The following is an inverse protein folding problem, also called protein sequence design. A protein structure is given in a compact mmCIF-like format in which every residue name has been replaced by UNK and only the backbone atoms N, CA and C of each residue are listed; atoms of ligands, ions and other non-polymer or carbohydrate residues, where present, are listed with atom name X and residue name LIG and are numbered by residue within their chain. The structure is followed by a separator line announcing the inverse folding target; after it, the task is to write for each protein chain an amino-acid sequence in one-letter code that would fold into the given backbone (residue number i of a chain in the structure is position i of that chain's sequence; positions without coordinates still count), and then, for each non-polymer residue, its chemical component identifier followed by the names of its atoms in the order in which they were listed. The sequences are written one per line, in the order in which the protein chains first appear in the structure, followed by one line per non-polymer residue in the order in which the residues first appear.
data_IF_285645884211
#
_entry.id   IF_285645884211
#
_cell.length_a   1.000
_cell.length_b   1.000
_cell.length_c   1.000
_cell.angle_alpha   90.00
_cell.angle_beta   90.00
_cell.angle_gamma   90.00
#
_symmetry.space_group_name_H-M   'P 1'
#
loop_
_entity.id
_entity.type
_entity.pdbx_description
1 polymer ?
#
# COMPACT_ATOMS: atom_id res chain seq x y z
N UNK A 1 43.72 28.28 1.68
CA UNK A 1 42.41 28.49 1.58
C UNK A 1 41.50 27.88 0.69
N UNK A 2 41.55 28.09 -0.57
CA UNK A 2 40.90 27.65 -2.14
C UNK A 2 40.98 25.65 -1.86
N UNK A 3 42.13 25.62 -1.60
CA UNK A 3 42.28 23.84 -1.65
C UNK A 3 41.39 23.22 -0.51
N UNK A 4 41.23 23.48 0.33
CA UNK A 4 40.25 23.22 1.18
C UNK A 4 39.02 23.40 1.24
N UNK A 5 38.45 24.60 0.44
CA UNK A 5 37.40 24.67 0.11
C UNK A 5 37.00 23.91 -0.80
N UNK A 6 37.78 23.51 -1.72
CA UNK A 6 37.97 22.75 -2.94
C UNK A 6 37.61 20.65 -2.49
N UNK A 7 38.04 20.44 -1.27
CA UNK A 7 38.15 19.33 -0.46
C UNK A 7 36.60 19.12 0.12
N UNK A 8 36.28 20.32 1.10
CA UNK A 8 35.06 20.15 1.68
C UNK A 8 33.94 20.64 0.79
N UNK A 9 33.66 20.94 -0.33
CA UNK A 9 33.13 20.93 -1.38
C UNK A 9 33.01 19.05 -2.37
N UNK A 10 34.09 18.90 -2.79
CA UNK A 10 34.27 17.26 -3.17
C UNK A 10 33.59 16.44 -1.75
N UNK A 11 33.71 16.12 -0.57
CA UNK A 11 33.19 15.55 0.96
C UNK A 11 31.73 15.81 0.74
N UNK A 12 31.14 16.89 0.49
CA UNK A 12 29.72 17.54 0.85
C UNK A 12 28.87 16.68 -0.31
N UNK A 13 29.70 16.80 -1.35
CA UNK A 13 28.99 16.10 -2.81
C UNK A 13 29.39 14.48 -2.32
N UNK A 14 30.23 14.00 -2.10
CA UNK A 14 30.10 12.77 -1.64
C UNK A 14 28.98 12.13 -1.28
N UNK A 15 28.86 13.21 0.43
CA UNK A 15 28.23 12.72 1.36
C UNK A 15 26.41 12.68 0.91
N UNK A 16 26.28 13.77 -0.21
CA UNK A 16 24.99 13.44 -0.72
C UNK A 16 24.56 12.32 -1.75
N UNK A 17 25.09 11.71 -1.87
CA UNK A 17 25.56 10.93 -2.90
C UNK A 17 25.67 9.56 -2.25
N UNK A 18 26.35 9.11 -1.41
CA UNK A 18 26.01 8.24 -0.48
C UNK A 18 25.09 7.48 0.16
N UNK A 19 23.69 8.25 -0.23
CA UNK A 19 22.31 7.67 0.23
C UNK A 19 21.72 7.11 -0.80
N UNK A 20 22.04 7.31 -2.15
CA UNK A 20 21.72 6.32 -2.98
C UNK A 20 21.93 4.52 -3.69
N UNK A 21 22.30 4.23 -2.00
CA UNK A 21 22.99 2.37 -2.28
C UNK A 21 20.92 1.96 -2.58
N UNK A 22 20.63 1.10 -2.99
CA UNK A 22 19.41 0.24 -2.92
C UNK A 22 19.40 0.00 -1.60
N UNK A 23 18.61 0.17 -0.96
CA UNK A 23 18.20 -0.77 0.29
C UNK A 23 17.88 -2.23 -0.28
N UNK A 24 18.75 -3.05 0.62
CA UNK A 24 18.71 -4.62 0.54
C UNK A 24 17.51 -4.92 0.33
N UNK A 25 16.77 -5.50 -0.53
CA UNK A 25 15.54 -6.54 -0.63
C UNK A 25 14.89 -6.56 0.71
N UNK A 26 14.05 -6.76 1.04
CA UNK A 26 14.06 -7.31 2.40
C UNK A 26 12.51 -8.08 1.69
N UNK A 27 12.63 -9.35 1.77
CA UNK A 27 11.46 -10.42 1.52
C UNK A 27 10.76 -11.05 2.77
N UNK A 28 10.05 -10.85 2.54
CA UNK A 28 8.82 -11.48 3.74
C UNK A 28 7.88 -12.58 3.80
N UNK A 29 7.46 -13.18 4.28
CA UNK A 29 6.36 -14.19 4.20
C UNK A 29 5.29 -13.97 4.68
N UNK A 30 4.08 -12.95 4.36
CA UNK A 30 2.87 -12.85 4.87
C UNK A 30 2.33 -13.72 5.23
N UNK A 31 1.61 -13.80 6.18
CA UNK A 31 0.33 -15.16 6.65
C UNK A 31 -0.55 -14.48 6.94
N UNK A 32 -2.10 -14.53 6.48
CA UNK A 32 -3.14 -14.35 6.91
C UNK A 32 -3.42 -15.45 7.43
N UNK A 33 -3.89 -15.00 9.05
CA UNK A 33 -4.78 -15.80 9.68
C UNK A 33 -6.13 -15.13 10.43
N UNK A 34 -7.40 -16.48 10.38
CA UNK A 34 -8.51 -16.18 10.79
C UNK A 34 -8.54 -16.46 12.22
N UNK A 35 -9.59 -15.77 12.60
CA UNK A 35 -10.09 -16.12 13.93
C UNK A 35 -11.30 -16.86 14.37
N UNK A 36 -11.28 -18.09 14.76
CA UNK A 36 -12.21 -19.49 14.72
C UNK A 36 -13.54 -18.92 15.23
N UNK A 37 -13.23 -17.33 15.78
CA UNK A 37 -14.74 -17.12 16.45
C UNK A 37 -16.09 -16.79 15.67
N UNK A 38 -17.13 -16.01 15.80
CA UNK A 38 -18.02 -15.80 14.76
C UNK A 38 -17.71 -14.80 13.85
N UNK A 39 -16.72 -13.81 14.84
CA UNK A 39 -16.38 -12.60 13.89
C UNK A 39 -15.85 -12.37 12.58
N UNK A 40 -15.35 -13.69 12.45
CA UNK A 40 -14.19 -13.84 11.63
C UNK A 40 -12.91 -12.95 11.25
N UNK A 41 -12.41 -12.43 12.32
CA UNK A 41 -12.01 -11.05 12.23
C UNK A 41 -10.56 -11.97 11.37
N UNK A 42 -9.93 -11.14 10.68
CA UNK A 42 -8.35 -11.28 9.48
C UNK A 42 -7.39 -10.89 10.18
N UNK A 43 -6.02 -11.43 10.40
CA UNK A 43 -4.80 -11.16 11.01
C UNK A 43 -4.39 -11.23 9.68
N UNK A 44 -3.66 -10.11 9.05
CA UNK A 44 -2.54 -10.22 8.49
C UNK A 44 -0.72 -9.80 8.82
N UNK A 45 -0.29 -10.79 9.29
CA UNK A 45 1.27 -11.19 9.93
C UNK A 45 2.29 -11.02 8.76
N UNK A 46 2.74 -9.43 8.24
CA UNK A 46 3.79 -9.62 7.56
C UNK A 46 4.92 -9.70 7.83
N UNK A 47 5.43 -8.96 9.26
CA UNK A 47 6.77 -9.67 9.71
C UNK A 47 6.18 -9.18 11.35
N UNK A 48 7.96 -9.23 11.76
CA UNK A 48 7.74 -8.80 13.34
C UNK A 48 7.48 -7.79 13.67
N UNK A 49 6.50 -7.37 14.15
CA UNK A 49 6.59 -5.85 14.58
C UNK A 49 5.45 -5.48 13.04
N UNK A 50 5.05 -5.98 12.25
CA UNK A 50 4.17 -5.37 11.59
C UNK A 50 3.16 -6.61 10.93
N UNK A 51 1.91 -6.51 11.82
CA UNK A 51 0.74 -7.27 11.70
C UNK A 51 -0.60 -6.17 11.27
N UNK A 52 -1.55 -6.40 10.17
CA UNK A 52 -2.58 -5.95 10.13
C UNK A 52 -4.02 -6.46 10.69
N UNK A 53 -4.53 -5.80 11.63
CA UNK A 53 -6.09 -6.13 12.02
C UNK A 53 -7.20 -5.75 10.64
N UNK A 54 -7.80 -7.01 9.71
CA UNK A 54 -8.16 -6.28 8.81
C UNK A 54 -10.14 -6.52 9.50
N UNK A 55 -10.40 -5.36 8.84
CA UNK A 55 -11.92 -5.45 9.18
C UNK A 55 -12.46 -4.92 7.75
N UNK A 56 -13.58 -5.87 7.33
CA UNK A 56 -13.86 -5.06 5.98
C UNK A 56 -14.09 -3.99 5.51
N UNK A 57 -13.65 -3.45 4.59
CA UNK A 57 -14.16 -2.20 4.09
C UNK A 57 -15.42 -2.22 3.55
N UNK A 58 -16.64 -0.75 4.09
CA UNK A 58 -17.81 -1.23 3.69
C UNK A 58 -17.78 0.57 3.49
N UNK A 59 -17.16 0.84 2.24
CA UNK A 59 -17.45 2.61 1.75
C UNK A 59 -17.84 2.93 0.61
N UNK A 60 -18.02 1.79 -0.16
CA UNK A 60 -18.58 2.27 -1.63
C UNK A 60 -20.31 2.16 -1.62
N UNK A 61 -20.42 3.01 -2.69
CA UNK A 61 -22.39 2.94 -2.65
C UNK A 61 -22.38 1.24 -3.76
N UNK A 62 -23.69 1.25 -3.55
CA UNK A 62 -23.83 -0.30 -4.20
C UNK A 62 -23.93 -0.43 -5.53
N UNK A 63 -24.04 1.13 -6.11
CA UNK A 63 -23.83 1.39 -7.66
C UNK A 63 -22.68 2.54 -7.73
N UNK A 64 -21.97 2.07 -8.58
CA UNK A 64 -20.95 3.42 -8.70
C UNK A 64 -20.89 3.32 -10.83
N UNK A 65 -20.66 5.09 -11.09
CA UNK A 65 -20.26 5.51 -12.59
C UNK A 65 -19.15 5.15 -12.61
N UNK A 66 -18.27 4.35 -13.20
CA UNK A 66 -17.19 4.64 -13.96
C UNK A 66 -17.31 5.40 -15.25
N UNK A 67 -16.45 6.64 -15.49
CA UNK A 67 -16.54 7.17 -16.55
C UNK A 67 -15.31 7.38 -17.36
N UNK A 68 -14.87 6.52 -18.70
CA UNK A 68 -13.27 6.64 -19.25
C UNK A 68 -13.64 7.33 -20.36
N UNK A 69 -12.70 8.26 -20.98
CA UNK A 69 -12.25 8.61 -21.97
C UNK A 69 -11.55 7.68 -23.00
N UNK A 70 -12.10 7.48 -24.11
CA UNK A 70 -11.53 6.59 -24.90
C UNK A 70 -11.58 7.18 -26.71
N UNK A 71 -10.58 7.74 -26.77
CA UNK A 71 -10.92 8.53 -27.99
C UNK A 71 -11.64 9.64 -28.33
N UNK A 72 -11.69 10.31 -26.90
CA UNK A 72 -12.15 11.62 -26.94
C UNK A 72 -13.97 11.16 -26.76
N UNK A 73 -14.45 9.89 -26.65
CA UNK A 73 -15.64 9.57 -26.10
C UNK A 73 -15.46 9.39 -24.63
N UNK A 74 -16.45 9.84 -23.93
CA UNK A 74 -16.90 9.69 -22.28
C UNK A 74 -17.46 8.42 -22.61
N UNK A 75 -17.05 7.21 -22.39
CA UNK A 75 -18.05 5.94 -21.69
C UNK A 75 -17.75 5.57 -20.67
N UNK A 76 -19.33 5.02 -20.19
CA UNK A 76 -19.85 4.92 -18.83
C UNK A 76 -20.10 3.91 -18.45
N UNK A 77 -19.48 2.96 -17.00
CA UNK A 77 -19.75 1.85 -16.73
C UNK A 77 -20.30 1.90 -15.00
N UNK A 78 -21.23 1.18 -15.66
CA UNK A 78 -22.22 0.66 -13.98
C UNK A 78 -21.26 -0.48 -13.54
N UNK A 79 -20.71 -0.32 -12.26
CA UNK A 79 -19.97 -0.94 -11.39
C UNK A 79 -21.05 -1.79 -10.16
N UNK A 80 -20.52 -2.33 -9.71
CA UNK A 80 -21.62 -2.79 -8.68
C UNK A 80 -20.40 -2.60 -7.37
N UNK A 81 -20.46 -1.67 -6.79
CA UNK A 81 -19.58 -1.47 -5.39
C UNK A 81 -19.82 -2.46 -4.18
N UNK A 82 -20.76 -2.90 -3.92
CA UNK A 82 -20.88 -4.57 -3.06
C UNK A 82 -19.80 -5.37 -3.22
N UNK A 83 -19.67 -5.44 -5.17
CA UNK A 83 -18.73 -6.45 -5.78
C UNK A 83 -17.12 -5.87 -5.62
N UNK A 84 -17.28 -5.08 -5.52
CA UNK A 84 -15.80 -4.32 -5.23
C UNK A 84 -14.96 -4.16 -3.93
N UNK A 85 -16.06 -4.15 -2.87
CA UNK A 85 -15.35 -4.45 -1.71
C UNK A 85 -15.70 -5.44 -1.00
N UNK A 86 -16.39 -6.50 -1.63
CA UNK A 86 -16.18 -7.94 -1.74
C UNK A 86 -14.93 -8.50 -1.24
N UNK A 87 -13.64 -8.38 -1.65
CA UNK A 87 -12.37 -8.48 -1.17
C UNK A 87 -11.58 -7.60 -0.33
N UNK A 88 -12.18 -6.38 -0.17
CA UNK A 88 -11.75 -5.25 0.67
C UNK A 88 -11.38 -5.28 1.58
N UNK A 89 -10.24 -5.40 2.46
CA UNK A 89 -10.32 -4.38 3.82
C UNK A 89 -9.37 -3.73 4.16
N UNK A 90 -9.55 -3.18 5.50
CA UNK A 90 -8.96 -2.21 5.88
C UNK A 90 -7.80 -1.99 7.08
N UNK A 91 -6.81 -1.71 7.67
CA UNK A 91 -6.61 -1.61 8.92
C UNK A 91 -6.90 -0.34 9.42
N UNK A 92 -8.11 0.51 10.21
CA UNK A 92 -7.77 1.67 10.36
C UNK A 92 -7.09 2.34 10.98
N UNK A 93 -6.11 2.16 12.03
CA UNK A 93 -5.37 2.25 12.96
C UNK A 93 -3.90 2.05 12.35
N UNK A 94 -3.78 1.83 11.28
CA UNK A 94 -2.90 1.85 10.46
C UNK A 94 -2.76 2.35 9.35
N UNK A 95 -4.37 3.06 8.94
CA UNK A 95 -4.29 3.69 7.62
C UNK A 95 -4.51 2.63 6.23
N UNK A 96 -4.03 1.18 6.14
CA UNK A 96 -3.68 0.30 5.37
C UNK A 96 -4.97 -0.18 4.47
N UNK A 97 -5.15 -0.45 3.08
CA UNK A 97 -5.79 -1.11 2.79
C UNK A 97 -5.33 -2.19 2.21
N UNK A 98 -6.10 -3.79 2.02
CA UNK A 98 -5.61 -4.91 1.53
C UNK A 98 -6.75 -5.42 0.61
N UNK A 99 -6.18 -6.22 -0.56
CA UNK A 99 -7.24 -6.64 -1.22
C UNK A 99 -6.85 -7.83 -1.05
N UNK A 100 -7.71 -9.11 -0.74
CA UNK A 100 -7.44 -10.60 -0.34
C UNK A 100 -8.31 -11.31 -1.23
N UNK A 101 -7.81 -11.88 -2.05
CA UNK A 101 -8.13 -13.40 -2.85
C UNK A 101 -7.91 -14.32 -2.18
N UNK A 102 -9.01 -15.21 -2.41
CA UNK A 102 -9.46 -16.19 -1.94
C UNK A 102 -8.69 -17.86 -2.58
#
# INVERSE_FOLDING_TARGET
MLEAYRLALLCAIIYLNVHCAPSPEHIVYPKLLEARGMNGTKLLNIKDGLTLSLEKLSVLADSLVFTENIDGVAVETIMNGTELEQNLYQDKEKMAAVAVEE
#
